data_IF_216443106938
#
_entry.id   IF_216443106938
#
_cell.length_a   1.000
_cell.length_b   1.000
_cell.length_c   1.000
_cell.angle_alpha   90.00
_cell.angle_beta   90.00
_cell.angle_gamma   90.00
#
_symmetry.space_group_name_H-M   'P 1'
#
loop_
_entity.id
_entity.type
_entity.pdbx_description
1 polymer ?
#
# COMPACT_ATOMS: atom_id res chain seq x y z
N UNK A 1 63.77 15.29 -27.90
CA UNK A 1 62.46 15.75 -27.43
C UNK A 1 61.39 14.40 -27.07
N UNK A 2 61.49 14.41 -25.80
CA UNK A 2 60.34 13.54 -25.43
C UNK A 2 59.18 14.17 -24.72
N UNK A 3 58.26 13.88 -25.72
CA UNK A 3 56.88 14.32 -25.21
C UNK A 3 55.74 12.96 -25.10
N UNK A 4 56.02 12.92 -23.57
CA UNK A 4 54.80 11.86 -23.67
C UNK A 4 53.11 12.54 -23.41
N UNK A 5 53.03 11.65 -24.39
CA UNK A 5 51.39 11.42 -24.55
C UNK A 5 50.76 10.94 -23.50
N UNK A 6 49.84 11.43 -22.69
CA UNK A 6 48.97 10.68 -21.56
C UNK A 6 47.75 10.40 -22.20
N UNK A 7 47.23 9.46 -21.84
CA UNK A 7 46.21 9.20 -22.32
C UNK A 7 44.80 9.65 -21.49
N UNK A 8 44.20 10.27 -21.59
CA UNK A 8 42.98 11.13 -21.29
C UNK A 8 42.08 9.89 -20.73
N UNK A 9 41.98 9.34 -19.43
CA UNK A 9 41.11 8.78 -18.50
C UNK A 9 39.58 8.75 -19.02
N UNK A 10 38.73 8.05 -20.14
CA UNK A 10 37.89 8.13 -19.70
C UNK A 10 36.67 7.69 -18.59
N UNK A 11 36.70 8.49 -17.73
CA UNK A 11 35.66 8.14 -16.62
C UNK A 11 34.58 7.32 -17.25
N UNK A 12 34.76 6.22 -17.79
CA UNK A 12 33.16 5.12 -17.69
C UNK A 12 32.24 5.86 -16.38
N UNK A 13 30.94 6.42 -16.55
CA UNK A 13 30.23 6.38 -15.61
C UNK A 13 29.89 4.82 -15.24
N UNK A 14 30.44 3.97 -14.50
CA UNK A 14 30.10 2.60 -14.09
C UNK A 14 28.32 2.43 -13.58
N UNK A 15 27.75 2.27 -14.42
CA UNK A 15 26.83 2.08 -13.51
C UNK A 15 26.74 0.90 -12.28
N UNK A 16 26.30 1.14 -11.45
CA UNK A 16 26.75 0.53 -9.95
C UNK A 16 26.02 -1.03 -10.88
N UNK A 17 27.09 -1.98 -10.40
CA UNK A 17 26.59 -3.25 -10.22
C UNK A 17 26.34 -4.06 -8.91
N UNK A 18 24.68 -4.11 -9.00
CA UNK A 18 24.41 -4.89 -7.71
C UNK A 18 24.00 -6.53 -7.91
N UNK A 19 24.25 -7.33 -6.61
CA UNK A 19 24.25 -8.72 -7.01
C UNK A 19 22.61 -9.42 -6.85
N UNK A 20 22.56 -9.93 -7.44
CA UNK A 20 20.99 -10.13 -7.09
C UNK A 20 20.67 -10.90 -5.44
N UNK A 21 21.83 -11.20 -4.78
CA UNK A 21 21.35 -11.82 -3.29
C UNK A 21 21.11 -10.13 -2.81
N UNK A 22 21.75 -8.64 -3.10
CA UNK A 22 21.77 -7.86 -2.44
C UNK A 22 20.19 -7.22 -2.82
N UNK A 23 19.77 -7.36 -4.04
CA UNK A 23 18.17 -7.21 -4.17
C UNK A 23 17.28 -7.97 -3.38
N UNK A 24 17.47 -8.90 -3.23
CA UNK A 24 16.82 -10.15 -2.57
C UNK A 24 17.00 -9.56 -1.21
N UNK A 25 17.38 -9.31 -0.56
CA UNK A 25 17.63 -8.80 0.70
C UNK A 25 17.03 -7.36 0.95
N UNK A 26 16.91 -6.57 0.01
CA UNK A 26 16.25 -5.01 0.22
C UNK A 26 15.05 -5.40 -0.46
N UNK A 27 14.66 -6.05 -1.26
CA UNK A 27 12.97 -6.33 -1.32
C UNK A 27 12.69 -7.11 -0.22
N UNK A 28 13.54 -7.76 0.84
CA UNK A 28 12.59 -8.17 2.44
C UNK A 28 12.60 -7.53 3.36
N UNK A 29 13.63 -6.38 3.46
CA UNK A 29 13.43 -5.64 4.49
C UNK A 29 12.27 -4.62 3.97
N UNK A 30 12.09 -4.00 2.37
CA UNK A 30 10.94 -3.32 2.43
C UNK A 30 9.75 -3.91 2.64
N UNK A 31 9.30 -5.21 1.95
CA UNK A 31 7.92 -5.90 2.55
C UNK A 31 7.99 -6.11 4.12
N UNK A 32 9.21 -6.49 4.84
CA UNK A 32 9.05 -6.39 6.40
C UNK A 32 8.66 -4.46 6.54
N UNK A 33 9.01 -3.77 6.37
CA UNK A 33 8.94 -2.55 7.23
C UNK A 33 7.06 -2.06 6.28
N UNK A 34 7.04 -2.36 5.23
CA UNK A 34 5.48 -2.62 4.87
C UNK A 34 4.34 -2.80 5.65
N UNK A 35 4.66 -4.41 5.94
CA UNK A 35 4.18 -5.16 6.89
C UNK A 35 3.90 -4.43 8.26
N UNK A 36 5.48 -3.86 8.64
CA UNK A 36 4.82 -3.38 10.16
C UNK A 36 4.11 -1.94 9.93
N UNK A 37 3.84 -1.52 9.03
CA UNK A 37 3.03 -0.03 8.68
C UNK A 37 1.80 -0.56 8.63
N UNK A 38 1.33 -1.19 7.56
CA UNK A 38 0.08 -1.40 7.22
C UNK A 38 -0.46 -2.42 8.19
N UNK A 39 0.17 -3.21 9.09
CA UNK A 39 -0.17 -4.66 9.92
C UNK A 39 -0.75 -5.51 9.13
N UNK A 40 0.31 -6.25 8.18
CA UNK A 40 -0.48 -6.96 7.63
C UNK A 40 -1.28 -7.04 6.57
N UNK A 41 -1.89 -6.15 6.39
CA UNK A 41 -3.21 -6.45 5.42
C UNK A 41 -2.87 -6.33 4.14
N UNK A 42 -4.06 -7.14 3.47
CA UNK A 42 -3.78 -7.79 2.26
C UNK A 42 -4.12 -6.69 1.14
N UNK A 43 -3.91 -6.27 -0.14
CA UNK A 43 -3.63 -5.33 -0.91
C UNK A 43 -4.80 -5.65 -2.00
N UNK A 44 -5.14 -6.92 -2.01
CA UNK A 44 -5.73 -7.93 -3.20
C UNK A 44 -6.91 -8.20 -2.75
N UNK A 45 -7.26 -8.87 -1.47
CA UNK A 45 -8.58 -8.89 -0.91
C UNK A 45 -9.05 -8.47 0.09
N UNK A 46 -10.63 -8.63 0.18
CA UNK A 46 -11.37 -7.50 1.20
C UNK A 46 -11.24 -8.16 2.47
N UNK A 47 -10.87 -7.07 3.35
CA UNK A 47 -11.11 -8.30 4.92
C UNK A 47 -12.45 -8.36 5.41
N UNK A 48 -13.55 -8.13 5.08
CA UNK A 48 -14.57 -8.58 4.91
C UNK A 48 -15.06 -9.98 5.58
N UNK A 49 -14.94 -10.70 4.81
CA UNK A 49 -14.55 -12.25 4.89
C UNK A 49 -14.06 -12.99 6.26
N UNK A 50 -12.86 -11.85 7.18
CA UNK A 50 -11.97 -12.94 7.82
C UNK A 50 -12.61 -12.10 9.38
N UNK A 51 -14.00 -11.51 8.92
CA UNK A 51 -14.42 -10.62 10.17
C UNK A 51 -13.79 -9.23 11.60
N UNK A 52 -13.51 -9.48 12.36
CA UNK A 52 -12.61 -8.71 13.09
C UNK A 52 -11.48 -9.24 12.96
N UNK A 53 -10.49 -8.40 12.24
CA UNK A 53 -9.31 -8.30 12.23
C UNK A 53 -8.37 -8.14 13.32
N UNK A 54 -7.62 -8.66 13.98
CA UNK A 54 -6.57 -7.88 15.55
C UNK A 54 -6.20 -6.92 15.23
N UNK A 55 -5.65 -6.56 14.16
CA UNK A 55 -5.03 -4.88 13.69
C UNK A 55 -4.88 -5.27 12.12
N UNK A 56 -5.33 -4.06 11.39
CA UNK A 56 -5.41 -3.91 10.02
C UNK A 56 -5.21 -2.49 9.48
N UNK A 57 -4.53 -1.81 8.59
CA UNK A 57 -4.55 -0.44 7.59
C UNK A 57 -6.30 -0.12 7.21
N UNK A 58 -6.61 1.23 8.08
CA UNK A 58 -7.86 1.24 7.35
C UNK A 58 -7.97 3.03 6.68
N UNK A 59 -8.82 2.64 5.89
CA UNK A 59 -9.13 4.15 5.35
C UNK A 59 -10.40 4.20 5.44
N UNK A 60 -10.62 6.21 5.65
CA UNK A 60 -12.09 6.29 5.46
C UNK A 60 -11.86 7.17 3.80
N UNK A 61 -13.28 7.17 3.54
CA UNK A 61 -13.39 7.70 2.23
C UNK A 61 -14.51 8.78 2.88
N UNK A 62 -14.49 9.71 2.42
CA UNK A 62 -15.31 11.40 2.39
C UNK A 62 -16.33 11.26 1.28
N UNK A 63 -15.54 11.00 0.33
CA UNK A 63 -16.75 11.25 -1.41
C UNK A 63 -17.89 9.79 -0.73
N UNK A 64 -17.70 8.61 -0.50
CA UNK A 64 -18.55 7.59 0.31
C UNK A 64 -19.41 8.08 1.48
N UNK A 65 -18.51 8.95 2.60
CA UNK A 65 -19.16 8.94 3.76
C UNK A 65 -19.00 10.39 4.18
N UNK A 66 -19.99 11.12 3.55
CA UNK A 66 -19.60 12.85 3.95
C UNK A 66 -20.15 13.20 5.59
N UNK A 67 -20.05 14.15 5.67
CA UNK A 67 -20.25 14.73 7.05
C UNK A 67 -21.76 14.81 7.48
N UNK A 68 -22.09 13.55 8.46
CA UNK A 68 -23.26 13.97 9.08
C UNK A 68 -23.64 12.72 8.74
N UNK A 69 -23.28 11.78 7.70
CA UNK A 69 -23.08 9.86 7.77
C UNK A 69 -22.93 8.75 9.17
N UNK A 70 -23.38 7.87 9.05
CA UNK A 70 -22.59 7.18 10.06
C UNK A 70 -21.20 7.07 9.76
N UNK A 71 -19.79 6.80 10.40
CA UNK A 71 -18.55 6.77 10.34
C UNK A 71 -18.39 4.81 9.72
N UNK A 72 -17.60 5.07 8.21
CA UNK A 72 -17.44 3.41 8.04
C UNK A 72 -15.81 3.62 7.47
N UNK A 73 -15.25 2.71 7.67
CA UNK A 73 -13.37 2.66 7.56
C UNK A 73 -14.10 0.86 6.14
N UNK A 74 -12.55 1.83 5.42
CA UNK A 74 -12.45 0.35 4.35
C UNK A 74 -11.07 -0.37 4.97
N UNK A 75 -10.72 -1.24 4.59
CA UNK A 75 -9.55 -2.05 4.27
C UNK A 75 -8.83 -1.63 2.96
N UNK A 76 -7.42 -2.29 3.15
CA UNK A 76 -6.39 -1.79 2.04
C UNK A 76 -6.51 -2.12 0.26
N UNK A 77 -7.39 -3.19 0.24
CA UNK A 77 -7.77 -3.83 -0.80
C UNK A 77 -9.19 -3.18 -1.40
N UNK A 78 -9.83 -2.90 -0.75
CA UNK A 78 -11.06 -2.03 -0.59
C UNK A 78 -10.47 -0.06 -1.30
N UNK A 79 -9.36 0.26 -0.47
CA UNK A 79 -8.59 1.33 -1.24
C UNK A 79 -8.85 2.01 -2.67
N UNK A 80 -8.00 0.53 -2.69
CA UNK A 80 -7.75 0.39 -4.09
C UNK A 80 -8.46 0.08 -5.66
N UNK A 81 -9.26 -0.90 -5.00
CA UNK A 81 -10.30 -1.74 -5.77
C UNK A 81 -11.87 -0.74 -6.38
N UNK A 82 -11.94 -0.73 -5.00
CA UNK A 82 -13.35 0.14 -5.23
C UNK A 82 -13.50 1.53 -4.88
N UNK A 83 -12.31 2.45 -4.04
CA UNK A 83 -12.29 3.42 -3.74
C UNK A 83 -11.30 3.98 -4.16
N UNK A 84 -10.46 3.95 -5.13
CA UNK A 84 -9.23 4.50 -5.74
C UNK A 84 -9.15 6.00 -6.10
N UNK A 85 -10.74 5.83 -6.82
CA UNK A 85 -10.92 7.63 -7.55
C UNK A 85 -11.15 8.24 -6.65
N UNK A 86 -11.51 8.18 -5.42
CA UNK A 86 -12.46 8.99 -4.31
C UNK A 86 -11.02 9.44 -3.63
N UNK A 87 -11.82 10.66 -2.39
CA UNK A 87 -11.11 11.08 -1.53
C UNK A 87 -10.90 10.59 -0.23
N UNK A 88 -9.74 9.61 -0.36
CA UNK A 88 -9.53 8.60 1.16
C UNK A 88 -8.28 9.44 1.99
N UNK A 89 -8.90 8.81 3.06
CA UNK A 89 -7.63 9.74 4.61
C UNK A 89 -7.31 8.37 4.91
N UNK A 90 -6.23 8.08 5.21
CA UNK A 90 -5.09 6.99 6.08
C UNK A 90 -5.81 7.41 7.19
N UNK A 91 -6.16 6.25 8.21
CA UNK A 91 -6.82 6.43 9.59
C UNK A 91 -5.46 5.42 10.31
N UNK A 92 -4.30 5.03 9.68
CA UNK A 92 -3.59 3.76 10.06
C UNK A 92 -3.80 2.74 10.63
N UNK A 93 -3.00 1.66 11.30
CA UNK A 93 -3.50 0.60 11.57
C UNK A 93 -4.62 0.68 13.11
N UNK A 94 -5.96 -0.33 12.86
CA UNK A 94 -6.51 -0.36 14.00
C UNK A 94 -6.84 -1.68 14.50
N UNK A 95 -7.15 -1.96 15.40
CA UNK A 95 -7.97 -3.45 15.94
C UNK A 95 -9.16 -3.34 16.04
N UNK A 96 -9.74 -5.14 15.99
CA UNK A 96 -10.69 -5.49 16.23
C UNK A 96 -11.98 -5.04 15.09
N UNK A 97 -11.12 -4.49 13.66
CA UNK A 97 -11.88 -3.47 13.11
C UNK A 97 -12.30 -4.98 12.09
N UNK A 98 -13.69 -4.78 10.90
CA UNK A 98 -14.12 -5.26 10.21
C UNK A 98 -14.37 -4.68 8.98
N UNK A 99 -13.85 -4.66 7.49
CA UNK A 99 -14.31 -3.95 6.43
C UNK A 99 -15.75 -3.47 6.58
N UNK A 100 -16.25 -2.55 6.14
CA UNK A 100 -17.54 -1.35 6.01
C UNK A 100 -17.86 -1.80 4.12
N UNK A 101 -16.96 -1.53 3.53
CA UNK A 101 -16.96 -1.83 1.92
C UNK A 101 -18.30 -2.21 1.65
N UNK A 102 -19.25 -2.23 0.80
CA UNK A 102 -20.40 -2.90 0.25
C UNK A 102 -21.35 -3.03 1.34
N UNK A 103 -21.07 -2.90 2.53
CA UNK A 103 -22.14 -3.06 3.69
C UNK A 103 -23.50 -2.04 3.76
N UNK A 104 -24.64 -1.70 4.81
CA UNK A 104 -25.63 -1.14 4.75
C UNK A 104 -25.17 0.62 5.45
N UNK A 105 -24.06 0.67 5.59
CA UNK A 105 -23.25 2.01 5.91
C UNK A 105 -23.16 2.70 4.46
N UNK A 106 -22.58 1.83 3.34
CA UNK A 106 -23.09 2.61 1.58
C UNK A 106 -23.92 1.96 0.90
N UNK A 107 -24.40 3.40 0.93
CA UNK A 107 -25.74 3.26 0.26
C UNK A 107 -26.16 2.37 -1.08
N UNK A 108 -25.00 2.76 -1.63
CA UNK A 108 -24.13 2.42 -3.37
C UNK A 108 -23.93 2.14 -3.63
N UNK A 109 -23.38 0.81 -3.20
CA UNK A 109 -21.86 0.60 -3.04
C UNK A 109 -21.92 -0.99 -3.04
N UNK A 110 -21.05 -1.79 -3.92
CA UNK A 110 -21.08 -3.25 -3.94
C UNK A 110 -19.88 -3.60 -3.91
N UNK A 111 -19.21 -4.18 -3.15
CA UNK A 111 -17.46 -4.28 -2.88
C UNK A 111 -17.20 -5.15 -3.65
N UNK A 112 -16.58 -5.00 -4.89
CA UNK A 112 -15.95 -5.55 -5.60
C UNK A 112 -14.84 -6.57 -5.38
N UNK A 113 -14.10 -6.88 -4.44
CA UNK A 113 -13.68 -7.97 -3.85
C UNK A 113 -14.29 -9.04 -3.08
N UNK A 114 -15.92 -8.54 -2.36
CA UNK A 114 -16.21 -9.53 -1.66
C UNK A 114 -17.50 -8.99 -1.92
N UNK A 115 -18.21 -9.44 -3.35
CA UNK A 115 -19.65 -9.20 -3.81
C UNK A 115 -20.54 -9.78 -2.71
#
# INVERSE_FOLDING_TARGET
>A
MAGAEEPAGRQSELEPVVSLVDVLEEDEELENEACAVLGGSDSEKCSYSQGSVKRQALYACSTCTPEGEEPAGICLACSYECHGSHKLFELYTKRNFRCDCGNSKFKNLECKLFP
#
